data_IF_006971011443
#
_entry.id   IF_006971011443
#
_cell.length_a   1.000
_cell.length_b   1.000
_cell.length_c   1.000
_cell.angle_alpha   90.00
_cell.angle_beta   90.00
_cell.angle_gamma   90.00
#
_symmetry.space_group_name_H-M   'P 1'
#
loop_
_entity.id
_entity.type
_entity.pdbx_description
1 polymer ?
#
# COMPACT_ATOMS: atom_id res chain seq x y z
N UNK A 1 -18.68 22.41 -19.48
CA UNK A 1 -19.16 20.97 -20.05
C UNK A 1 -18.30 20.29 -18.90
N UNK A 2 -19.57 19.70 -18.37
CA UNK A 2 -19.03 18.96 -17.22
C UNK A 2 -18.73 17.38 -17.81
N UNK A 3 -17.17 16.96 -17.38
CA UNK A 3 -16.70 15.63 -17.43
C UNK A 3 -17.45 14.36 -16.39
N UNK A 4 -17.82 13.54 -17.01
CA UNK A 4 -18.53 12.83 -16.04
C UNK A 4 -16.86 12.20 -15.41
N UNK A 5 -17.64 12.34 -13.46
CA UNK A 5 -16.71 12.04 -12.52
C UNK A 5 -16.69 10.30 -12.87
N UNK A 6 -15.48 10.07 -12.92
CA UNK A 6 -15.20 8.60 -12.67
C UNK A 6 -15.29 8.49 -11.49
N UNK A 7 -15.61 7.02 -11.56
CA UNK A 7 -16.55 6.24 -10.46
C UNK A 7 -15.04 5.59 -9.54
N UNK A 8 -14.08 6.38 -9.69
CA UNK A 8 -12.66 5.85 -8.63
C UNK A 8 -12.34 7.44 -8.06
N UNK A 9 -12.99 8.61 -8.50
CA UNK A 9 -12.82 9.76 -7.89
C UNK A 9 -13.69 9.91 -6.58
N UNK A 10 -14.28 8.34 -5.80
CA UNK A 10 -15.11 8.48 -4.34
C UNK A 10 -13.86 7.96 -3.43
N UNK A 11 -12.94 7.46 -3.42
CA UNK A 11 -12.03 6.49 -2.43
C UNK A 11 -11.32 7.43 -1.81
N UNK A 12 -10.11 8.68 -3.15
CA UNK A 12 -9.92 9.91 -1.75
C UNK A 12 -10.48 10.84 -1.25
N UNK A 13 -11.94 10.84 -1.57
CA UNK A 13 -12.73 11.99 -0.61
C UNK A 13 -12.92 11.44 0.67
N UNK A 14 -13.24 10.04 0.75
CA UNK A 14 -13.62 9.12 2.10
C UNK A 14 -12.45 9.04 2.90
N UNK A 15 -11.34 8.55 2.13
CA UNK A 15 -10.13 8.44 3.57
C UNK A 15 -9.95 10.05 3.68
N UNK A 16 -9.84 11.19 3.27
CA UNK A 16 -9.64 12.17 3.77
C UNK A 16 -10.65 12.29 5.05
N UNK A 17 -12.04 12.13 4.63
CA UNK A 17 -13.25 12.45 5.78
C UNK A 17 -12.58 11.80 7.14
N UNK A 18 -11.72 10.69 7.13
CA UNK A 18 -11.47 10.06 8.16
C UNK A 18 -10.02 9.81 8.97
N UNK A 19 -9.61 11.64 8.36
CA UNK A 19 -8.15 12.23 8.38
C UNK A 19 -7.20 10.91 8.12
N UNK A 20 -6.91 10.02 7.52
CA UNK A 20 -6.15 8.99 7.64
C UNK A 20 -4.84 9.44 6.77
N UNK A 21 -3.71 9.09 7.07
CA UNK A 21 -2.70 9.25 6.27
C UNK A 21 -2.67 8.50 4.73
N UNK A 22 -3.02 8.96 3.62
CA UNK A 22 -3.19 8.74 2.19
C UNK A 22 -1.82 8.78 1.71
N UNK A 23 -1.14 7.63 1.18
CA UNK A 23 -0.02 7.15 0.61
C UNK A 23 0.12 6.32 -0.93
N UNK A 24 -0.01 7.38 -1.95
CA UNK A 24 -0.24 7.11 -3.35
C UNK A 24 0.85 6.07 -3.58
N UNK A 25 0.61 5.42 -4.07
CA UNK A 25 2.07 4.34 -5.22
C UNK A 25 1.26 4.17 -6.71
N UNK A 26 2.22 3.94 -7.67
CA UNK A 26 2.46 3.74 -8.86
C UNK A 26 1.82 2.00 -9.20
N UNK A 27 1.57 1.48 -8.11
CA UNK A 27 1.29 -0.27 -8.23
C UNK A 27 -0.25 -0.12 -7.44
N UNK A 28 -0.69 -1.62 -8.08
CA UNK A 28 -1.39 -2.37 -7.33
C UNK A 28 -1.33 -2.44 -6.23
N UNK A 29 -2.54 -1.90 -5.18
CA UNK A 29 -2.29 -2.02 -3.52
C UNK A 29 -2.79 -2.99 -3.50
N UNK A 30 -1.89 -4.45 -4.01
CA UNK A 30 -2.46 -6.03 -2.96
C UNK A 30 -1.38 -6.45 -2.09
N UNK A 31 -1.75 -7.06 -1.11
CA UNK A 31 -0.66 -7.25 0.17
C UNK A 31 0.88 -7.75 -0.83
N UNK A 32 0.59 -8.59 -1.37
CA UNK A 32 2.03 -8.76 -2.36
C UNK A 32 3.19 -7.18 -2.58
N UNK A 33 2.11 -6.80 -3.13
CA UNK A 33 2.74 -5.71 -4.21
C UNK A 33 3.42 -4.72 -2.81
N UNK A 34 2.46 -4.26 -1.97
CA UNK A 34 3.11 -3.44 -0.78
C UNK A 34 4.33 -4.18 0.11
N UNK A 35 3.79 -5.67 0.50
CA UNK A 35 5.19 -6.18 0.81
C UNK A 35 6.27 -6.16 0.28
N UNK A 36 6.08 -6.40 -0.60
CA UNK A 36 7.79 -6.00 -1.60
C UNK A 36 8.54 -4.95 -1.14
N UNK A 37 7.33 -3.36 -1.93
CA UNK A 37 7.41 -2.11 -1.65
C UNK A 37 8.17 -2.05 -0.04
N UNK A 38 7.73 -2.33 0.96
CA UNK A 38 8.11 -2.18 2.16
C UNK A 38 9.65 -2.73 2.48
N UNK A 39 9.28 -4.47 2.15
CA UNK A 39 10.74 -4.65 2.33
C UNK A 39 11.77 -4.14 1.05
N UNK A 40 12.05 -3.74 -0.05
CA UNK A 40 12.74 -2.93 -0.79
C UNK A 40 12.89 -1.29 -0.25
N UNK A 41 12.20 -0.87 -0.03
CA UNK A 41 12.59 0.58 0.81
C UNK A 41 13.44 0.41 2.16
N UNK A 42 13.21 -0.91 2.85
CA UNK A 42 13.78 -1.05 4.16
C UNK A 42 15.50 -1.78 3.50
N UNK A 43 15.37 -2.25 2.68
CA UNK A 43 16.66 -3.15 2.75
C UNK A 43 17.46 -1.93 1.96
N UNK A 44 16.79 -1.95 0.96
CA UNK A 44 17.64 -0.71 -0.34
C UNK A 44 17.98 0.60 -0.15
N UNK A 45 16.98 1.16 0.84
CA UNK A 45 16.72 2.70 0.92
C UNK A 45 17.67 3.47 2.10
N UNK A 46 17.16 2.02 2.93
CA UNK A 46 17.15 2.39 4.48
C UNK A 46 18.43 1.69 4.92
N UNK A 47 18.66 0.52 4.18
CA UNK A 47 20.08 -0.40 4.13
C UNK A 47 19.69 -0.91 5.39
N UNK A 48 18.66 -1.70 6.13
CA UNK A 48 18.26 -2.09 7.30
C UNK A 48 18.39 -4.01 6.67
N UNK A 49 19.27 -4.67 7.49
CA UNK A 49 19.46 -6.14 7.30
C UNK A 49 18.18 -7.10 7.90
N UNK A 50 17.19 -6.71 6.76
CA UNK A 50 16.01 -7.96 6.94
C UNK A 50 15.99 -9.07 6.43
N UNK A 51 15.99 -9.78 6.79
CA UNK A 51 15.46 -10.96 6.34
C UNK A 51 13.71 -11.30 5.86
N UNK A 52 12.81 -10.88 6.10
CA UNK A 52 11.61 -11.10 6.01
C UNK A 52 10.68 -9.87 6.60
N UNK A 53 9.34 -10.10 5.29
CA UNK A 53 8.27 -9.08 6.03
C UNK A 53 7.31 -9.59 5.81
N UNK A 54 6.35 -9.79 6.92
CA UNK A 54 4.86 -10.19 6.91
C UNK A 54 3.65 -9.10 7.03
N UNK A 55 2.98 -8.63 6.17
CA UNK A 55 1.82 -7.94 6.09
C UNK A 55 0.66 -8.54 6.05
N UNK A 56 -0.17 -8.34 7.27
CA UNK A 56 -1.46 -8.27 7.92
C UNK A 56 -3.00 -7.58 6.62
N UNK A 57 -3.37 -7.88 5.66
CA UNK A 57 -4.42 -7.42 5.10
C UNK A 57 -5.62 -7.45 6.08
N UNK A 58 -5.77 -8.67 6.72
CA UNK A 58 -6.75 -8.69 8.07
C UNK A 58 -6.55 -9.47 8.97
N UNK A 59 -7.18 -9.40 10.30
CA UNK A 59 -6.60 -10.38 11.09
C UNK A 59 -6.63 -11.73 10.82
N UNK A 60 -7.20 -12.35 10.05
CA UNK A 60 -7.05 -14.06 9.40
C UNK A 60 -6.52 -14.07 7.95
N UNK A 61 -5.43 -13.00 7.04
CA UNK A 61 -5.27 -13.26 6.18
C UNK A 61 -3.68 -12.50 5.99
N UNK A 62 -2.34 -12.92 5.62
CA UNK A 62 -1.36 -12.35 5.39
C UNK A 62 -0.77 -12.45 4.40
N UNK A 63 -0.10 -11.93 3.79
CA UNK A 63 1.30 -12.21 2.97
C UNK A 63 2.72 -12.34 3.40
N UNK A 64 3.80 -13.02 3.21
CA UNK A 64 4.90 -12.54 3.63
C UNK A 64 5.96 -12.38 2.51
N UNK A 65 6.67 -12.08 2.46
CA UNK A 65 7.68 -11.50 1.30
C UNK A 65 9.29 -11.94 1.82
N UNK A 66 9.73 -12.37 1.22
CA UNK A 66 11.31 -12.73 1.37
C UNK A 66 12.31 -12.94 0.16
N UNK A 67 13.22 -12.27 -0.06
CA UNK A 67 14.18 -12.69 -0.66
C UNK A 67 15.36 -13.62 -0.86
#
# INVERSE_FOLDING_TARGET
MIKPMSEKAKLPLYCKSLNSKTFGVPFRTTAEEIARFIFNRLKHDEQLSISSIRLWETPTSFCEYQE
#
